data_IF_474975745473
#
_entry.id   IF_474975745473
#
_cell.length_a   1.000
_cell.length_b   1.000
_cell.length_c   1.000
_cell.angle_alpha   90.00
_cell.angle_beta   90.00
_cell.angle_gamma   90.00
#
_symmetry.space_group_name_H-M   'P 1'
#
loop_
_entity.id
_entity.type
_entity.pdbx_description
1 polymer ?
#
# COMPACT_ATOMS: atom_id res chain seq x y z
N UNK A 1 6.62 20.44 -6.03
CA UNK A 1 4.78 21.26 -6.35
C UNK A 1 3.96 20.34 -6.83
N UNK A 2 4.52 19.35 -7.71
CA UNK A 2 4.01 18.19 -9.25
C UNK A 2 3.77 17.44 -7.96
N UNK A 3 4.38 16.80 -7.13
CA UNK A 3 3.63 15.72 -6.02
C UNK A 3 3.00 16.14 -5.26
N UNK A 4 2.14 17.18 -4.80
CA UNK A 4 1.45 17.40 -3.81
C UNK A 4 0.02 17.36 -4.86
N UNK A 5 -0.31 17.83 -6.23
CA UNK A 5 -1.49 18.15 -6.88
C UNK A 5 -1.82 16.61 -7.30
N UNK A 6 -0.79 15.53 -7.73
CA UNK A 6 -1.10 13.83 -7.83
C UNK A 6 -1.55 13.25 -5.93
N UNK A 7 -0.83 13.40 -5.11
CA UNK A 7 -1.06 13.32 -3.78
C UNK A 7 -3.09 13.62 -3.87
N UNK A 8 -3.54 14.82 -3.95
CA UNK A 8 -4.50 15.06 -3.75
C UNK A 8 -5.65 14.95 -4.80
N UNK A 9 -4.83 14.45 -5.71
CA UNK A 9 -6.06 13.39 -7.13
C UNK A 9 -6.59 12.53 -6.85
N UNK A 10 -5.24 11.59 -6.24
CA UNK A 10 -5.64 10.10 -5.96
C UNK A 10 -6.62 10.31 -4.18
N UNK A 11 -6.26 11.09 -3.32
CA UNK A 11 -7.33 11.29 -1.97
C UNK A 11 -8.74 11.13 -2.87
N UNK A 12 -9.01 12.77 -3.65
CA UNK A 12 -10.33 12.76 -4.06
C UNK A 12 -10.99 11.78 -4.84
N UNK A 13 -10.16 11.35 -5.51
CA UNK A 13 -10.36 9.78 -6.48
C UNK A 13 -10.84 9.05 -5.53
N UNK A 14 -10.46 8.57 -4.69
CA UNK A 14 -10.72 7.56 -3.45
C UNK A 14 -12.01 7.68 -2.37
N UNK A 15 -12.18 9.51 -2.32
CA UNK A 15 -13.17 10.24 -1.63
C UNK A 15 -14.38 9.82 -2.65
N UNK A 16 -14.39 9.84 -3.79
CA UNK A 16 -15.52 9.78 -4.90
C UNK A 16 -15.71 8.33 -4.84
N UNK A 17 -15.10 7.43 -4.86
CA UNK A 17 -15.17 6.21 -4.84
C UNK A 17 -15.63 5.76 -4.11
N UNK A 18 -15.31 5.80 -2.63
CA UNK A 18 -15.86 5.20 -1.35
C UNK A 18 -17.25 6.01 -0.95
N UNK A 19 -17.71 7.35 -1.13
CA UNK A 19 -18.45 8.32 -1.39
C UNK A 19 -19.79 7.73 -1.43
N UNK A 20 -21.37 7.29 -0.97
CA UNK A 20 -22.46 7.39 -1.81
C UNK A 20 -23.14 8.33 -0.94
N UNK A 21 -24.31 9.19 -1.66
CA UNK A 21 -24.74 9.80 -1.42
C UNK A 21 -26.12 9.80 -2.14
N UNK A 22 -27.11 9.48 -1.17
CA UNK A 22 -28.66 8.64 -1.47
C UNK A 22 -28.57 7.97 -2.13
N UNK A 23 -27.61 6.83 -2.06
CA UNK A 23 -27.89 5.59 -2.65
C UNK A 23 -26.75 5.70 -4.05
N UNK A 24 -26.68 6.70 -4.75
CA UNK A 24 -25.91 6.95 -5.68
C UNK A 24 -24.38 7.03 -5.23
N UNK A 25 -23.31 6.21 -5.92
CA UNK A 25 -21.75 6.48 -5.93
C UNK A 25 -21.58 7.87 -6.01
N UNK A 26 -20.87 8.76 -5.69
CA UNK A 26 -20.18 9.82 -5.85
C UNK A 26 -19.31 9.79 -7.18
N UNK A 27 -19.08 8.95 -7.87
CA UNK A 27 -18.26 8.47 -9.02
C UNK A 27 -19.13 8.93 -10.08
N UNK A 28 -20.46 8.40 -9.75
CA UNK A 28 -21.19 8.25 -10.62
C UNK A 28 -22.18 9.67 -11.56
N UNK A 29 -22.13 10.40 -10.34
CA UNK A 29 -22.35 11.81 -10.18
C UNK A 29 -21.23 12.59 -11.05
N UNK A 30 -20.01 12.37 -10.70
CA UNK A 30 -18.88 12.93 -11.61
C UNK A 30 -18.45 12.74 -13.08
N UNK A 31 -19.06 11.35 -13.51
CA UNK A 31 -19.08 10.68 -14.80
C UNK A 31 -20.02 10.86 -15.64
N UNK A 32 -21.22 10.63 -14.83
CA UNK A 32 -22.79 11.28 -15.49
C UNK A 32 -22.62 12.66 -16.10
N UNK A 33 -22.77 13.66 -15.60
CA UNK A 33 -23.02 14.77 -16.47
C UNK A 33 -21.90 15.54 -17.48
N UNK A 34 -21.14 14.65 -17.80
CA UNK A 34 -20.34 15.58 -18.99
C UNK A 34 -20.77 14.47 -20.26
N UNK A 35 -21.37 13.23 -19.72
CA UNK A 35 -22.24 12.68 -21.12
C UNK A 35 -23.40 12.97 -21.03
N UNK A 36 -24.45 13.57 -20.47
CA UNK A 36 -25.89 14.29 -20.21
C UNK A 36 -26.00 15.02 -21.02
N UNK A 37 -24.61 15.95 -20.87
CA UNK A 37 -24.04 17.61 -21.36
C UNK A 37 -23.52 17.08 -22.79
N UNK A 38 -23.18 16.54 -22.92
CA UNK A 38 -22.57 15.94 -24.93
C UNK A 38 -24.15 15.72 -25.28
N UNK A 39 -24.98 14.59 -24.42
CA UNK A 39 -26.01 14.04 -25.03
C UNK A 39 -26.85 15.28 -25.35
N UNK A 40 -27.18 16.04 -24.77
CA UNK A 40 -27.86 17.32 -24.78
C UNK A 40 -27.11 18.41 -26.03
N UNK A 41 -26.10 18.48 -26.08
CA UNK A 41 -25.56 19.28 -27.08
C UNK A 41 -24.98 18.94 -27.83
N UNK A 42 -25.22 17.37 -28.39
CA UNK A 42 -26.22 16.48 -29.96
C UNK A 42 -27.21 16.85 -30.07
N UNK A 43 -28.07 16.85 -29.27
CA UNK A 43 -29.08 16.98 -28.84
C UNK A 43 -29.91 18.27 -29.85
N UNK A 44 -29.34 19.30 -29.10
CA UNK A 44 -29.56 20.75 -29.38
C UNK A 44 -28.41 21.11 -30.57
N UNK A 45 -27.67 20.62 -31.33
CA UNK A 45 -26.93 21.12 -32.31
C UNK A 45 -25.26 21.74 -31.86
N UNK A 46 -25.09 21.80 -30.88
CA UNK A 46 -23.56 22.65 -29.81
C UNK A 46 -22.65 22.63 -30.88
N UNK A 47 -21.49 23.61 -31.45
CA UNK A 47 -20.60 24.05 -32.16
C UNK A 47 -19.52 22.23 -31.64
N UNK A 48 -18.97 22.28 -32.65
CA UNK A 48 -18.54 20.82 -32.88
C UNK A 48 -17.37 21.04 -31.95
N UNK A 49 -16.85 22.09 -31.65
CA UNK A 49 -15.15 22.62 -30.43
C UNK A 49 -16.14 22.48 -29.30
N UNK A 50 -16.99 22.25 -28.77
CA UNK A 50 -17.44 22.29 -27.26
C UNK A 50 -17.88 20.56 -27.55
N UNK A 51 -18.52 20.25 -28.23
CA UNK A 51 -18.62 18.35 -28.14
C UNK A 51 -16.95 17.71 -28.34
N UNK A 52 -15.96 17.98 -29.07
CA UNK A 52 -15.06 17.82 -28.95
C UNK A 52 -14.18 17.58 -27.60
N UNK A 53 -14.43 19.13 -26.74
CA UNK A 53 -14.13 19.48 -25.66
C UNK A 53 -14.43 18.37 -24.58
N UNK A 54 -16.43 18.44 -24.61
CA UNK A 54 -16.65 17.03 -23.36
C UNK A 54 -16.35 15.47 -23.92
N UNK A 55 -16.38 15.64 -25.05
CA UNK A 55 -15.11 13.88 -25.61
C UNK A 55 -13.76 13.81 -24.44
N UNK A 56 -13.04 14.81 -24.76
CA UNK A 56 -11.35 15.35 -23.89
C UNK A 56 -11.99 14.65 -22.82
N UNK A 57 -12.95 15.68 -22.09
CA UNK A 57 -13.06 15.77 -20.99
C UNK A 57 -13.37 14.12 -20.27
N UNK A 58 -14.60 13.41 -20.79
CA UNK A 58 -14.59 12.21 -20.60
C UNK A 58 -13.71 11.24 -20.79
N UNK A 59 -12.96 11.09 -21.68
CA UNK A 59 -12.05 10.42 -22.04
C UNK A 59 -10.84 10.70 -20.52
N UNK A 60 -10.45 11.77 -20.49
CA UNK A 60 -9.71 11.95 -19.35
C UNK A 60 -9.82 12.12 -18.09
N UNK A 61 -11.34 11.81 -17.63
CA UNK A 61 -11.89 11.68 -16.40
C UNK A 61 -11.76 9.87 -16.15
N UNK A 62 -11.91 9.67 -17.53
CA UNK A 62 -11.90 7.68 -17.33
C UNK A 62 -10.55 7.18 -16.86
N UNK A 63 -9.92 7.99 -18.03
CA UNK A 63 -8.27 7.09 -17.78
C UNK A 63 -7.34 7.66 -16.70
N UNK A 64 -8.28 9.15 -15.75
CA UNK A 64 -7.71 8.96 -14.43
C UNK A 64 -8.48 8.16 -13.52
N UNK A 65 -9.19 7.72 -13.36
CA UNK A 65 -10.44 7.29 -12.43
C UNK A 65 -9.82 5.55 -12.62
N UNK A 66 -9.79 5.02 -14.05
CA UNK A 66 -8.76 3.50 -14.45
C UNK A 66 -7.16 3.63 -14.04
N UNK A 67 -6.41 4.93 -14.15
CA UNK A 67 -5.37 4.53 -13.78
C UNK A 67 -4.92 4.96 -12.11
N UNK A 68 -6.00 5.55 -11.28
CA UNK A 68 -6.39 5.27 -9.91
C UNK A 68 -6.29 3.94 -9.37
N UNK A 69 -7.43 3.65 -9.86
CA UNK A 69 -8.03 2.32 -9.76
C UNK A 69 -6.82 1.26 -9.75
N UNK A 70 -5.54 1.35 -10.55
CA UNK A 70 -4.65 0.35 -10.79
C UNK A 70 -3.88 0.92 -10.10
N UNK A 71 -3.59 1.78 -9.55
CA UNK A 71 -2.50 2.21 -8.80
C UNK A 71 -2.76 1.72 -7.13
N UNK A 72 -4.24 1.47 -7.17
CA UNK A 72 -5.13 1.37 -6.32
C UNK A 72 -5.11 2.34 -4.83
N UNK A 73 -5.14 3.72 -5.86
CA UNK A 73 -5.45 4.68 -5.10
C UNK A 73 -4.02 5.37 -4.26
N UNK A 74 -2.90 4.91 -4.41
CA UNK A 74 -1.39 5.50 -3.85
C UNK A 74 -0.24 5.00 -4.41
N UNK A 75 0.22 6.14 -5.09
CA UNK A 75 1.25 6.18 -6.03
C UNK A 75 2.86 6.16 -4.93
N UNK A 76 3.99 5.32 -4.86
CA UNK A 76 5.05 5.16 -4.24
C UNK A 76 6.05 5.43 -5.25
N UNK A 77 7.12 6.52 -4.69
CA UNK A 77 8.24 7.39 -5.48
C UNK A 77 9.24 6.77 -4.63
N UNK A 78 9.98 6.24 -4.98
CA UNK A 78 11.27 6.10 -4.59
C UNK A 78 12.60 6.93 -4.46
N UNK A 79 12.98 7.09 -3.34
CA UNK A 79 13.83 8.37 -3.05
C UNK A 79 15.32 7.98 -3.57
N UNK A 80 15.48 8.66 -4.68
CA UNK A 80 17.07 8.09 -5.33
C UNK A 80 18.35 9.02 -4.49
N UNK A 81 18.12 9.49 -3.62
CA UNK A 81 18.90 10.21 -3.01
C UNK A 81 19.76 8.54 -1.52
N UNK A 82 18.80 7.70 -1.59
CA UNK A 82 19.03 6.23 -0.58
C UNK A 82 20.64 6.45 -0.65
N UNK A 83 21.60 6.53 0.51
CA UNK A 83 22.85 5.87 0.45
C UNK A 83 22.21 4.70 0.81
N UNK A 84 23.05 3.46 0.43
CA UNK A 84 23.17 2.53 1.54
C UNK A 84 23.51 2.63 3.38
N UNK A 85 22.81 2.61 4.14
CA UNK A 85 22.84 3.19 5.06
C UNK A 85 24.12 2.59 6.11
N UNK A 86 25.00 3.18 6.73
CA UNK A 86 25.38 2.57 8.12
C UNK A 86 24.44 2.32 9.40
N UNK A 87 24.37 1.19 9.91
CA UNK A 87 23.50 0.80 10.76
C UNK A 87 23.77 1.48 11.94
N UNK A 88 23.09 2.26 12.55
CA UNK A 88 23.36 3.04 14.29
C UNK A 88 22.57 2.39 15.15
N UNK A 89 23.46 1.03 15.60
CA UNK A 89 22.98 0.21 17.20
C UNK A 89 22.30 1.03 17.95
N UNK A 90 22.49 2.20 17.98
CA UNK A 90 21.79 3.02 19.11
C UNK A 90 20.46 3.28 19.15
N UNK A 91 20.28 3.18 17.88
CA UNK A 91 18.48 3.52 17.23
C UNK A 91 18.05 2.45 17.15
N UNK A 92 18.35 0.99 17.37
CA UNK A 92 17.43 0.05 17.15
C UNK A 92 16.60 -0.26 18.34
N UNK A 93 15.58 -0.73 17.91
CA UNK A 93 14.18 -0.82 18.73
C UNK A 93 14.32 -2.10 19.63
N UNK A 94 13.45 -1.60 20.84
CA UNK A 94 13.48 -2.99 21.52
C UNK A 94 12.39 -3.92 21.45
N UNK A 95 13.16 -5.14 21.97
CA UNK A 95 11.81 -6.59 20.98
C UNK A 95 10.72 -6.11 21.89
N UNK A 96 9.18 -5.91 21.40
CA UNK A 96 8.20 -6.28 21.54
C UNK A 96 7.77 -4.97 21.99
N UNK A 97 7.97 -3.85 21.70
CA UNK A 97 7.19 -2.50 21.71
C UNK A 97 6.89 -2.32 20.41
N UNK A 98 5.37 -2.28 20.68
CA UNK A 98 4.98 -1.31 19.56
C UNK A 98 4.98 0.20 19.28
N UNK A 99 5.00 0.30 18.22
CA UNK A 99 5.30 1.66 17.41
C UNK A 99 4.13 1.70 16.87
N UNK A 100 3.43 2.94 17.03
CA UNK A 100 2.46 3.62 16.12
C UNK A 100 2.87 4.02 14.72
N UNK A 101 1.51 3.65 13.61
CA UNK A 101 2.45 4.41 12.04
C UNK A 101 1.23 3.68 11.66
N UNK A 102 0.67 4.58 10.04
CA UNK A 102 -0.14 4.32 9.28
C UNK A 102 0.39 2.87 7.87
N UNK A 103 -0.09 2.27 7.81
CA UNK A 103 0.40 1.18 6.29
C UNK A 103 -0.75 1.21 5.63
N UNK A 104 -0.40 0.87 4.39
CA UNK A 104 -1.01 0.52 2.90
C UNK A 104 -0.10 -0.72 2.15
N UNK A 105 -0.47 -1.68 1.70
CA UNK A 105 -0.37 -3.03 0.98
C UNK A 105 -1.61 -3.96 1.31
N UNK A 106 -1.04 -5.42 1.07
CA UNK A 106 -1.61 -6.37 0.93
C UNK A 106 -0.94 -6.79 2.29
N UNK A 107 -2.34 -6.95 3.17
CA UNK A 107 -2.55 -7.50 4.65
C UNK A 107 -2.74 -9.12 4.44
N UNK A 108 -2.58 -9.92 4.99
CA UNK A 108 -3.49 -11.41 5.05
C UNK A 108 -3.69 -11.64 6.83
N UNK A 109 -4.51 -12.37 7.09
CA UNK A 109 -4.80 -13.23 8.26
C UNK A 109 -6.05 -14.71 8.03
N UNK A 110 -5.39 -15.58 8.17
CA UNK A 110 -6.10 -16.73 8.49
C UNK A 110 -6.95 -16.80 7.36
N UNK A 111 -6.16 -16.85 6.01
CA UNK A 111 -6.62 -16.79 4.77
C UNK A 111 -7.54 -16.04 3.97
N UNK A 112 -8.07 -15.00 4.89
CA UNK A 112 -8.58 -13.69 4.01
C UNK A 112 -7.35 -12.63 4.04
N UNK A 113 -7.49 -11.76 2.77
CA UNK A 113 -6.56 -11.01 1.96
C UNK A 113 -7.53 -9.43 1.89
N UNK A 114 -6.75 -8.60 2.25
CA UNK A 114 -7.50 -7.04 1.80
C UNK A 114 -6.20 -6.02 1.43
N UNK A 115 -6.07 -5.75 0.34
CA UNK A 115 -5.43 -4.88 0.58
C UNK A 115 -5.52 -3.43 0.89
N UNK A 116 -4.82 -3.19 1.71
CA UNK A 116 -5.31 -1.54 2.89
C UNK A 116 -4.71 -0.60 2.35
N UNK A 117 -6.09 0.57 2.12
CA UNK A 117 -5.27 1.89 1.78
C UNK A 117 -5.30 2.79 3.33
N UNK A 118 -3.99 3.07 3.46
CA UNK A 118 -3.21 4.07 4.24
C UNK A 118 -4.26 4.04 5.36
N UNK A 119 -4.03 2.92 6.66
CA UNK A 119 -4.85 2.77 7.46
C UNK A 119 -3.37 2.76 8.93
N UNK A 120 -4.42 2.83 10.05
CA UNK A 120 -3.86 2.87 11.33
C UNK A 120 -3.13 2.12 11.53
N UNK A 121 -1.92 1.75 11.52
CA UNK A 121 -1.38 0.14 12.04
C UNK A 121 0.32 0.44 13.16
N UNK A 122 0.29 -0.79 13.37
CA UNK A 122 1.16 -1.02 14.14
C UNK A 122 3.14 -1.98 14.28
N UNK A 123 3.71 -1.28 14.02
CA UNK A 123 4.99 -2.20 14.24
C UNK A 123 5.77 -2.54 15.35
N UNK A 124 6.15 -3.90 15.51
CA UNK A 124 6.87 -4.28 16.47
C UNK A 124 8.19 -5.13 16.04
N UNK A 125 9.57 -5.37 16.52
CA UNK A 125 10.10 -6.54 16.54
C UNK A 125 9.57 -7.24 17.08
N UNK A 126 10.11 -8.75 16.84
CA UNK A 126 9.98 -10.17 18.15
C UNK A 126 11.05 -10.79 18.12
N UNK A 127 11.55 -11.16 19.46
CA UNK A 127 12.74 -11.42 19.99
C UNK A 127 13.69 -12.84 18.94
N UNK A 128 12.67 -13.72 18.21
CA UNK A 128 12.88 -14.73 17.73
C UNK A 128 13.01 -14.05 15.78
N UNK A 129 13.14 -12.75 15.50
CA UNK A 129 13.87 -12.37 14.33
C UNK A 129 12.67 -12.04 13.64
N UNK A 130 11.84 -12.05 13.77
CA UNK A 130 10.55 -11.62 13.28
C UNK A 130 9.66 -10.21 13.35
N UNK A 131 9.15 -9.22 12.00
CA UNK A 131 8.86 -8.47 12.57
C UNK A 131 7.37 -8.36 11.69
N UNK A 132 6.74 -7.39 12.95
CA UNK A 132 4.76 -7.97 12.47
C UNK A 132 4.45 -6.07 12.56
N UNK A 133 3.57 -6.37 11.53
CA UNK A 133 3.08 -4.95 11.22
C UNK A 133 1.74 -5.65 10.81
N UNK A 134 0.69 -4.55 11.69
CA UNK A 134 -0.78 -4.94 12.35
C UNK A 134 -1.09 -3.77 11.72
N UNK A 135 -2.54 -3.91 10.84
CA UNK A 135 -2.96 -3.07 10.63
C UNK A 135 -4.62 -2.85 10.64
N UNK A 136 -4.87 -1.87 11.08
CA UNK A 136 -6.60 -1.64 10.94
C UNK A 136 -7.83 -1.41 9.78
N UNK A 137 -8.35 -2.91 9.63
CA UNK A 137 -9.13 -3.08 8.28
C UNK A 137 -10.56 -2.02 8.36
N UNK A 138 -11.45 -2.65 9.67
CA UNK A 138 -12.29 -1.78 9.99
C UNK A 138 -12.15 -1.76 11.99
N UNK A 139 -12.67 -0.47 12.37
CA UNK A 139 -12.75 -0.41 13.81
C UNK A 139 -12.34 -1.61 14.45
N UNK A 140 -11.43 -1.80 15.28
CA UNK A 140 -11.53 -3.04 15.70
C UNK A 140 -11.18 -3.95 15.41
N UNK A 141 -11.30 -4.67 13.54
CA UNK A 141 -10.63 -5.43 13.13
C UNK A 141 -9.38 -5.23 12.30
N UNK A 142 -8.07 -6.57 12.67
CA UNK A 142 -6.67 -5.87 12.28
C UNK A 142 -6.36 -6.88 11.32
N UNK A 143 -5.50 -6.51 10.31
CA UNK A 143 -4.92 -7.68 9.64
C UNK A 143 -3.51 -7.90 9.95
N UNK A 144 -2.91 -8.66 9.34
CA UNK A 144 -1.21 -8.92 9.98
C UNK A 144 -0.58 -8.80 8.98
N UNK A 145 0.91 -8.84 8.89
CA UNK A 145 2.10 -8.92 7.87
C UNK A 145 3.32 -9.45 9.05
N UNK A 146 3.55 -10.44 8.47
CA UNK A 146 4.73 -11.07 9.01
C UNK A 146 5.59 -11.20 8.21
N UNK A 147 6.93 -11.00 8.22
CA UNK A 147 8.19 -11.02 7.27
C UNK A 147 9.53 -10.66 8.45
N UNK A 148 10.77 -11.86 7.98
CA UNK A 148 11.80 -12.35 8.62
C UNK A 148 13.33 -11.81 7.80
N UNK A 149 13.85 -11.37 8.49
CA UNK A 149 15.41 -11.30 7.54
C UNK A 149 15.40 -12.03 6.35
N UNK A 150 15.05 -13.26 6.26
CA UNK A 150 15.28 -14.19 5.46
C UNK A 150 14.94 -14.40 4.43
N UNK A 151 12.72 -13.55 4.99
CA UNK A 151 12.02 -13.20 3.61
C UNK A 151 12.42 -12.27 2.55
N UNK A 152 13.18 -11.13 3.28
CA UNK A 152 13.59 -9.82 3.76
C UNK A 152 14.00 -10.00 1.67
N UNK A 153 13.30 -9.15 0.88
CA UNK A 153 14.10 -9.19 -0.43
C UNK A 153 14.49 -7.57 -0.43
N UNK A 154 13.83 -6.47 -0.77
CA UNK A 154 14.10 -5.54 -0.13
C UNK A 154 13.74 -4.35 0.79
N UNK A 155 14.68 -3.27 0.74
CA UNK A 155 13.56 -2.41 1.71
C UNK A 155 14.29 -0.50 0.89
N UNK A 156 12.93 0.18 0.90
CA UNK A 156 13.52 1.00 -0.19
C UNK A 156 12.74 2.26 1.02
N UNK A 157 13.41 3.69 0.84
CA UNK A 157 12.68 4.90 1.37
C UNK A 157 11.83 5.33 0.13
N UNK A 158 11.09 6.35 0.53
CA UNK A 158 10.40 7.06 -0.50
C UNK A 158 9.46 7.82 -0.41
N UNK A 159 8.36 8.18 -0.83
CA UNK A 159 7.39 9.10 -0.97
C UNK A 159 6.11 8.70 -1.40
N UNK A 160 4.86 8.10 -0.43
CA UNK A 160 3.42 7.85 -0.68
C UNK A 160 2.64 9.02 -1.31
N UNK A 161 2.25 9.04 -1.91
CA UNK A 161 1.56 9.82 -2.91
C UNK A 161 0.48 9.69 -2.40
N UNK A 162 -0.51 10.26 -1.66
CA UNK A 162 -2.02 10.02 -0.93
C UNK A 162 -2.17 11.48 -0.16
N UNK A 163 -3.46 12.11 -0.22
CA UNK A 163 -3.59 13.14 0.45
C UNK A 163 -2.87 14.48 -0.04
N UNK A 164 -3.26 15.55 1.04
CA UNK A 164 -2.78 16.64 0.75
C UNK A 164 -0.81 16.88 0.44
N UNK A 165 -0.48 15.77 1.23
CA UNK A 165 1.09 16.01 1.17
C UNK A 165 1.76 14.53 1.11
N UNK A 166 2.89 14.51 0.53
CA UNK A 166 3.78 13.34 0.35
C UNK A 166 3.71 12.95 1.54
N UNK A 167 3.92 11.05 1.87
CA UNK A 167 3.86 10.90 3.30
C UNK A 167 5.36 10.32 3.23
N UNK A 168 6.40 10.54 3.94
CA UNK A 168 7.51 9.84 4.09
C UNK A 168 7.31 7.92 3.98
N UNK A 169 7.76 7.25 3.66
CA UNK A 169 7.14 5.72 3.26
C UNK A 169 8.89 5.06 3.71
N UNK A 170 8.31 3.87 4.01
CA UNK A 170 9.01 3.34 3.96
C UNK A 170 7.98 1.72 3.00
N UNK A 171 9.26 1.25 1.97
CA UNK A 171 8.79 0.37 1.07
C UNK A 171 9.06 -0.88 1.40
N UNK A 172 8.69 -2.09 1.96
CA UNK A 172 9.07 -3.43 2.41
C UNK A 172 8.79 -4.32 1.37
N UNK A 173 9.34 -5.14 0.68
CA UNK A 173 9.76 -6.58 0.14
C UNK A 173 9.95 -7.76 0.36
N UNK A 174 9.54 -8.36 0.45
CA UNK A 174 9.54 -9.70 0.82
C UNK A 174 8.94 -10.95 0.50
N UNK A 175 9.21 -12.41 0.36
CA UNK A 175 8.32 -13.26 0.10
C UNK A 175 7.53 -13.88 1.28
N UNK A 176 6.63 -13.74 0.61
CA UNK A 176 4.83 -14.52 1.15
C UNK A 176 4.89 -16.02 1.15
N UNK A 177 4.66 -16.57 1.85
CA UNK A 177 4.51 -18.10 1.99
C UNK A 177 2.90 -18.25 2.44
N UNK A 178 1.66 -17.42 2.11
CA UNK A 178 0.60 -17.19 2.78
C UNK A 178 -0.28 -16.54 1.54
N UNK A 179 -1.68 -17.18 1.80
CA UNK A 179 -2.93 -16.62 1.17
C UNK A 179 -3.68 -17.55 1.12
N UNK A 180 -4.64 -17.69 0.01
CA UNK A 180 -5.63 -18.20 -0.24
C UNK A 180 -4.95 -19.70 -1.30
N UNK A 181 -4.08 -19.54 -1.63
CA UNK A 181 -3.37 -20.37 -2.45
C UNK A 181 -2.45 -21.25 -1.86
N UNK A 182 -2.17 -20.64 -0.45
CA UNK A 182 -1.43 -21.96 0.36
C UNK A 182 -2.07 -21.95 1.87
N UNK A 183 -3.39 -21.90 2.26
CA UNK A 183 -4.51 -22.15 2.82
C UNK A 183 -4.74 -23.07 2.16
N UNK A 184 -4.60 -24.39 2.48
CA UNK A 184 -4.99 -26.22 2.66
C UNK A 184 -5.69 -25.88 4.02
N UNK A 185 -6.74 -26.46 4.21
CA UNK A 185 -7.61 -26.77 5.48
C UNK A 185 -7.66 -28.20 5.28
N UNK A 186 -6.92 -29.14 5.99
CA UNK A 186 -6.96 -30.43 6.22
C UNK A 186 -6.18 -30.97 7.06
N UNK A 187 -5.92 -32.26 6.65
CA UNK A 187 -5.29 -33.06 7.89
C UNK A 187 -4.17 -33.26 7.41
N UNK A 188 -3.27 -32.76 6.28
CA UNK A 188 -2.05 -32.85 5.80
C UNK A 188 -0.72 -31.84 5.96
N UNK A 189 -1.08 -31.02 6.95
CA UNK A 189 0.06 -30.83 7.89
C UNK A 189 0.57 -31.74 9.31
N UNK A 190 0.57 -32.51 9.04
CA UNK A 190 1.40 -33.71 10.17
C UNK A 190 2.85 -33.83 9.53
N UNK A 191 3.25 -33.92 8.27
CA UNK A 191 4.26 -34.43 7.54
C UNK A 191 4.96 -33.33 7.62
N UNK A 192 5.49 -31.66 7.65
CA UNK A 192 5.91 -30.71 7.52
C UNK A 192 6.32 -30.87 6.17
N UNK A 193 6.32 -31.48 4.87
CA UNK A 193 6.80 -30.72 3.74
C UNK A 193 6.28 -29.77 2.66
N UNK A 194 7.34 -28.76 2.98
CA UNK A 194 6.71 -27.86 2.08
C UNK A 194 6.60 -28.09 0.33
N UNK A 195 7.13 -29.20 -0.14
CA UNK A 195 7.49 -29.47 -1.10
C UNK A 195 6.74 -29.07 -2.27
N UNK A 196 5.23 -29.35 -1.88
CA UNK A 196 4.27 -29.38 -2.68
C UNK A 196 3.53 -28.07 -2.98
N UNK A 197 3.78 -26.99 -2.00
CA UNK A 197 3.24 -25.37 -1.97
C UNK A 197 3.98 -25.00 -2.65
N UNK A 198 2.75 -24.00 -3.68
CA UNK A 198 3.20 -22.65 -5.21
C UNK A 198 4.91 -22.10 -4.81
N UNK A 199 5.77 -21.45 -5.19
CA UNK A 199 6.80 -21.13 -5.28
C UNK A 199 6.27 -19.46 -4.53
N UNK A 200 6.91 -19.15 -3.64
CA UNK A 200 6.50 -18.05 -2.73
C UNK A 200 6.25 -16.46 -3.41
N UNK A 201 5.54 -16.25 -2.92
CA UNK A 201 5.29 -14.83 -3.34
C UNK A 201 5.70 -13.31 -3.52
N UNK A 202 6.43 -12.53 -4.23
CA UNK A 202 6.26 -11.17 -3.62
C UNK A 202 5.78 -10.37 -3.42
N UNK A 203 5.58 -9.91 -2.00
CA UNK A 203 4.58 -8.66 -1.41
C UNK A 203 5.47 -7.83 -1.05
N UNK A 204 4.83 -6.52 -1.20
CA UNK A 204 5.18 -5.32 -0.86
C UNK A 204 4.22 -4.14 0.26
N UNK A 205 4.90 -4.18 1.32
CA UNK A 205 3.70 -3.18 2.24
C UNK A 205 4.45 -2.08 2.39
N UNK A 206 3.79 -0.96 2.41
CA UNK A 206 4.25 0.13 2.95
C UNK A 206 3.98 0.82 4.12
N UNK A 207 4.75 1.15 5.18
CA UNK A 207 5.07 1.60 6.55
C UNK A 207 5.34 3.52 6.33
N UNK A 208 4.19 3.64 6.72
CA UNK A 208 4.35 5.09 7.20
C UNK A 208 4.35 5.71 8.62
N UNK A 209 5.92 6.26 8.51
CA UNK A 209 6.06 6.48 10.06
C UNK A 209 5.02 7.87 10.28
N UNK A 210 5.10 7.49 11.78
CA UNK A 210 4.27 9.30 12.45
C UNK A 210 5.24 10.22 12.56
N UNK A 211 6.76 9.96 12.63
CA UNK A 211 8.45 10.77 13.02
C UNK A 211 9.24 10.09 12.09
N UNK A 212 9.80 10.86 12.21
CA UNK A 212 11.12 10.69 10.91
C UNK A 212 12.09 10.07 12.09
N UNK A 213 12.24 10.08 12.93
CA UNK A 213 13.10 9.54 13.91
C UNK A 213 12.13 7.91 13.87
N UNK A 214 11.35 7.37 14.46
CA UNK A 214 10.38 5.89 14.15
C UNK A 214 11.08 5.85 13.04
N UNK A 215 10.58 6.14 12.04
CA UNK A 215 11.16 5.97 10.42
C UNK A 215 12.64 5.08 10.67
N UNK A 216 13.15 6.23 10.94
CA UNK A 216 14.51 5.33 10.73
C UNK A 216 15.02 4.60 11.98
N UNK A 217 14.70 4.31 13.44
CA UNK A 217 14.57 3.20 13.83
C UNK A 217 14.57 2.12 13.01
N UNK A 218 12.61 1.85 13.02
CA UNK A 218 12.31 0.96 12.29
C UNK A 218 13.27 -0.09 11.34
N UNK A 219 13.90 1.41 10.35
CA UNK A 219 14.49 1.02 9.17
C UNK A 219 15.79 0.10 9.47
N UNK A 220 16.95 1.25 10.43
CA UNK A 220 17.99 0.56 11.04
C UNK A 220 17.76 -1.07 11.75
N UNK A 221 16.32 -1.12 12.61
CA UNK A 221 15.97 -2.72 12.77
C UNK A 221 16.17 -3.71 11.79
N UNK A 222 15.48 -3.44 10.93
CA UNK A 222 15.01 -4.84 9.89
C UNK A 222 16.32 -4.54 9.05
N UNK A 223 17.39 -3.74 8.80
CA UNK A 223 18.45 -3.37 7.77
C UNK A 223 19.82 -4.49 9.06
N UNK A 224 19.69 -4.38 10.03
CA UNK A 224 20.59 -4.48 11.17
C UNK A 224 20.36 -6.57 11.35
N UNK A 225 19.00 -6.74 11.47
CA UNK A 225 18.61 -8.37 11.58
C UNK A 225 19.06 -8.98 10.42
N UNK A 226 18.49 -8.56 9.04
CA UNK A 226 18.99 -8.51 7.78
C UNK A 226 20.58 -8.83 7.40
N UNK A 227 21.13 -8.11 8.33
CA UNK A 227 22.86 -7.89 7.94
C UNK A 227 23.22 -9.26 9.01
N UNK A 228 22.58 -9.67 10.13
CA UNK A 228 22.88 -10.40 10.66
C UNK A 228 23.19 -12.18 10.25
N UNK A 229 21.84 -12.34 9.93
CA UNK A 229 21.33 -13.45 8.92
C UNK A 229 21.67 -13.31 8.15
N UNK A 230 22.94 -12.72 7.04
CA UNK A 230 23.61 -12.85 6.14
C UNK A 230 24.69 -13.74 6.28
N UNK A 231 25.28 -12.87 7.68
CA UNK A 231 26.57 -12.80 7.93
C UNK A 231 25.93 -14.80 8.87
N UNK A 232 25.33 -15.02 9.54
CA UNK A 232 25.03 -16.66 10.07
C UNK A 232 25.03 -17.81 8.85
N UNK A 233 24.77 -17.28 7.45
CA UNK A 233 25.00 -17.95 6.80
C UNK A 233 26.33 -18.52 5.96
N UNK A 234 26.95 -17.29 6.25
CA UNK A 234 28.64 -17.84 5.87
C UNK A 234 29.37 -18.36 6.47
#
# INVERSE_FOLDING_TARGET
MVYRYLGRAYSITHSLATRTILGLRLVNLVRWPPVLLFLYGWLTGWPIGVQAGLILLIGWTNYSFWQAKRDNYTRFIVNKDFTIVTVDETRLLPPNKRIAARATGLFSVSGRESNLLLRPAAYWYVPLGEHVVMAEEKPGKFLYQFFSAQSLQNIQNGWLLFGSEPIDTLAITFLARWGPDYTRFGQVYEDGSDADLPPPRRVTIYICPLDKETGEAIRHTIVADARRARQNIG
#
